data_IF_862205937653
#
_entry.id   IF_862205937653
#
_cell.length_a   1.000
_cell.length_b   1.000
_cell.length_c   1.000
_cell.angle_alpha   90.00
_cell.angle_beta   90.00
_cell.angle_gamma   90.00
#
_symmetry.space_group_name_H-M   'P 1'
#
loop_
_entity.id
_entity.type
_entity.pdbx_description
1 polymer ?
#
# COMPACT_ATOMS: atom_id res chain seq x y z
N UNK A 1 2.02 7.25 17.77
CA UNK A 1 0.84 8.43 16.99
C UNK A 1 2.12 9.75 17.23
N UNK A 2 2.88 9.74 17.57
CA UNK A 2 3.84 11.00 17.81
C UNK A 2 4.46 11.13 16.38
N UNK A 3 4.67 10.46 15.19
CA UNK A 3 4.96 10.49 14.20
C UNK A 3 4.06 10.89 12.71
N UNK A 4 3.23 11.50 12.97
CA UNK A 4 2.28 12.12 12.68
C UNK A 4 2.37 13.69 11.65
N UNK A 5 2.80 13.80 10.48
CA UNK A 5 2.83 15.44 9.97
C UNK A 5 1.69 15.64 8.98
N UNK A 6 2.06 16.35 8.98
CA UNK A 6 1.09 17.02 8.09
C UNK A 6 1.80 17.52 6.46
N UNK A 7 0.92 16.40 5.77
CA UNK A 7 1.64 16.62 3.98
C UNK A 7 1.00 17.67 3.21
N UNK A 8 1.44 18.14 2.02
CA UNK A 8 1.02 18.90 1.34
C UNK A 8 -0.48 18.67 0.78
N UNK A 9 -1.26 20.01 0.16
CA UNK A 9 -2.40 19.93 -0.20
C UNK A 9 -3.00 18.71 -0.63
N UNK A 10 -3.96 18.08 -1.17
CA UNK A 10 -4.86 17.14 -1.60
C UNK A 10 -4.15 17.12 -2.93
N UNK A 11 -3.88 15.75 -3.02
CA UNK A 11 -3.23 15.34 -4.67
C UNK A 11 -1.40 15.47 -4.84
N UNK A 12 -0.98 15.87 -4.10
CA UNK A 12 0.62 16.13 -4.09
C UNK A 12 1.12 15.45 -2.76
N UNK A 13 2.16 14.45 -3.70
CA UNK A 13 2.85 13.76 -2.94
C UNK A 13 4.01 14.33 -1.88
N UNK A 14 4.39 13.88 0.12
CA UNK A 14 5.57 14.34 0.25
C UNK A 14 6.93 14.28 -0.96
N UNK A 15 7.38 15.19 -0.41
CA UNK A 15 8.64 15.59 -1.16
C UNK A 15 9.70 13.80 -0.40
N UNK A 16 10.24 13.19 -1.56
CA UNK A 16 11.08 12.14 -1.40
C UNK A 16 10.10 11.29 -1.87
N UNK A 17 9.00 11.16 -1.81
CA UNK A 17 8.26 10.33 -2.93
C UNK A 17 8.70 10.00 -4.22
N UNK A 18 8.84 8.85 -4.92
CA UNK A 18 9.28 8.43 -6.17
C UNK A 18 8.79 7.30 -6.78
N UNK A 19 8.29 6.63 -5.77
CA UNK A 19 7.25 5.46 -5.97
C UNK A 19 6.16 5.00 -5.38
N UNK A 20 4.75 4.36 -6.29
CA UNK A 20 3.61 4.30 -4.97
C UNK A 20 3.16 2.53 -5.35
N UNK A 21 3.25 2.12 -4.33
CA UNK A 21 2.73 0.62 -4.13
C UNK A 21 1.58 0.28 -3.57
N UNK A 22 0.48 -0.60 -3.55
CA UNK A 22 -0.37 -0.39 -2.84
C UNK A 22 -0.68 -1.97 -2.58
N UNK A 23 -1.00 -2.57 -0.95
CA UNK A 23 -1.41 -4.02 -0.62
C UNK A 23 -3.25 -3.78 -0.28
N UNK A 24 -3.53 -4.82 -0.54
CA UNK A 24 -5.19 -5.63 -1.06
C UNK A 24 -5.09 -6.65 0.29
N UNK A 25 -5.77 -6.50 1.24
CA UNK A 25 -6.35 -7.16 2.17
C UNK A 25 -8.25 -7.39 1.48
N UNK A 26 -8.49 -8.81 1.32
CA UNK A 26 -9.76 -9.11 0.52
C UNK A 26 -10.65 -9.51 2.02
N UNK A 27 -11.57 -9.15 2.44
CA UNK A 27 -12.62 -9.57 3.49
C UNK A 27 -13.94 -10.16 2.66
N UNK A 28 -14.60 -10.59 3.78
CA UNK A 28 -16.16 -10.71 3.30
C UNK A 28 -17.14 -10.23 2.57
N UNK A 29 -16.89 -8.48 3.20
CA UNK A 29 -17.54 -7.90 3.26
C UNK A 29 -17.29 -6.54 2.37
N UNK A 30 -16.05 -6.62 2.36
CA UNK A 30 -14.80 -5.45 2.11
C UNK A 30 -13.36 -5.85 0.93
N UNK A 31 -12.58 -4.84 0.85
CA UNK A 31 -11.55 -4.83 0.60
C UNK A 31 -10.92 -3.64 1.19
N UNK A 32 -9.53 -3.63 2.05
CA UNK A 32 -8.97 -2.95 2.37
C UNK A 32 -7.78 -2.39 1.88
N UNK A 33 -7.44 -1.47 1.48
CA UNK A 33 -6.09 -1.24 0.40
C UNK A 33 -5.04 0.16 0.80
N UNK A 34 -4.25 -0.51 1.17
CA UNK A 34 -3.39 0.59 1.34
C UNK A 34 -1.95 1.02 0.10
N UNK A 35 -1.79 2.35 0.36
CA UNK A 35 -1.00 3.33 -0.97
C UNK A 35 -0.35 3.64 -0.09
N UNK A 36 1.56 3.08 -0.21
CA UNK A 36 2.49 3.57 0.05
C UNK A 36 3.49 4.37 -0.96
N UNK A 37 3.75 5.56 -0.55
CA UNK A 37 5.30 5.81 -1.76
C UNK A 37 6.49 5.49 -0.83
N UNK A 38 7.33 5.31 -1.56
CA UNK A 38 8.65 4.87 -1.22
C UNK A 38 9.59 6.11 -2.06
N UNK A 39 11.14 6.26 -1.36
CA UNK A 39 11.89 7.34 -1.88
C UNK A 39 13.49 6.71 -1.74
N UNK A 40 14.41 6.94 -1.68
CA UNK A 40 15.57 6.81 -1.48
C UNK A 40 16.11 6.04 0.00
N UNK A 41 17.30 4.88 -0.36
CA UNK A 41 17.15 4.38 1.25
C UNK A 41 15.58 3.65 1.15
N UNK A 42 14.63 3.68 0.59
CA UNK A 42 13.77 2.92 1.72
C UNK A 42 12.61 3.59 2.64
N UNK A 43 13.21 5.06 2.47
CA UNK A 43 12.02 5.98 3.30
C UNK A 43 11.05 5.93 2.70
N UNK A 44 9.64 5.61 3.50
CA UNK A 44 8.51 5.28 3.02
C UNK A 44 7.14 6.36 3.91
N UNK A 45 6.25 6.54 3.26
CA UNK A 45 5.21 7.54 3.14
C UNK A 45 4.18 6.69 3.29
N UNK A 46 3.05 6.50 4.09
CA UNK A 46 1.52 6.12 4.06
C UNK A 46 0.98 7.35 3.27
N UNK A 47 0.52 7.28 2.14
CA UNK A 47 -0.75 7.95 1.34
C UNK A 47 -2.06 7.37 1.76
N UNK A 48 -2.49 6.73 1.46
CA UNK A 48 -4.14 6.44 2.01
C UNK A 48 -4.19 4.86 1.95
N UNK A 49 -5.01 5.13 3.12
CA UNK A 49 -5.64 3.88 3.53
C UNK A 49 -7.35 3.95 2.90
N UNK A 50 -7.60 2.75 2.22
CA UNK A 50 -8.80 2.84 1.59
C UNK A 50 -9.72 1.53 2.45
N UNK A 51 -11.28 1.85 2.75
CA UNK A 51 -12.11 0.82 3.04
C UNK A 51 -13.08 0.58 2.09
N UNK A 52 -13.03 -0.01 1.14
CA UNK A 52 -14.36 -0.07 0.10
C UNK A 52 -15.30 -1.09 0.49
N UNK A 53 -15.87 -0.87 0.57
CA UNK A 53 -17.39 -1.50 1.02
C UNK A 53 -17.66 -2.15 -0.35
N UNK A 54 -18.25 -3.86 -0.07
CA UNK A 54 -18.96 -4.33 -0.48
C UNK A 54 -18.40 -5.91 -0.36
N UNK A 55 -19.26 -6.63 -0.90
CA UNK A 55 -18.56 -8.50 -1.14
C UNK A 55 -17.78 -8.56 -2.66
N UNK A 56 -17.05 -9.36 -2.63
CA UNK A 56 -15.89 -9.35 -3.51
C UNK A 56 -16.20 -10.23 -4.76
N UNK A 57 -17.72 -10.80 -4.76
CA UNK A 57 -17.85 -11.25 -5.89
C UNK A 57 -18.97 -10.57 -6.66
N UNK A 58 -19.15 -9.46 -6.25
CA UNK A 58 -19.45 -8.47 -7.26
C UNK A 58 -18.34 -7.35 -7.05
N UNK A 59 -18.57 -6.69 -8.39
CA UNK A 59 -17.63 -6.18 -9.70
C UNK A 59 -17.32 -4.73 -8.85
N UNK A 60 -18.48 -4.03 -7.93
CA UNK A 60 -18.23 -2.59 -7.38
C UNK A 60 -16.80 -2.65 -6.57
N UNK A 61 -16.45 -3.11 -5.84
CA UNK A 61 -15.34 -3.73 -5.04
C UNK A 61 -13.90 -3.24 -5.66
N UNK A 62 -13.84 -3.72 -6.67
CA UNK A 62 -13.28 -4.22 -7.67
C UNK A 62 -13.10 -3.06 -8.68
N UNK A 63 -14.00 -2.26 -9.26
CA UNK A 63 -14.33 -1.01 -9.79
C UNK A 63 -13.83 0.27 -9.12
N UNK A 64 -13.98 0.74 -8.06
CA UNK A 64 -13.88 1.10 -7.03
C UNK A 64 -11.63 0.85 -6.49
N UNK A 65 -11.27 -0.57 -6.54
CA UNK A 65 -10.03 -0.12 -6.84
C UNK A 65 -9.10 -0.11 -7.95
N UNK A 66 -9.89 -0.48 -8.97
CA UNK A 66 -9.21 -0.20 -10.00
C UNK A 66 -9.15 1.65 -10.07
N UNK A 67 -10.26 2.49 -9.96
CA UNK A 67 -10.29 3.91 -9.41
C UNK A 67 -8.56 4.43 -8.67
N UNK A 68 -8.60 4.07 -7.37
CA UNK A 68 -7.46 4.40 -6.77
C UNK A 68 -5.72 3.87 -7.24
N UNK A 69 -5.76 2.92 -7.51
CA UNK A 69 -4.62 1.76 -8.35
C UNK A 69 -4.28 2.82 -9.28
N UNK A 70 -5.33 3.58 -10.68
CA UNK A 70 -4.96 4.42 -11.80
C UNK A 70 -4.98 5.63 -11.30
N UNK A 71 -5.38 6.14 -10.50
CA UNK A 71 -5.85 7.54 -9.89
C UNK A 71 -3.96 8.40 -9.73
N UNK A 72 -4.05 8.95 -10.67
CA UNK A 72 -2.97 9.97 -10.30
C UNK A 72 -2.70 10.73 -9.65
N UNK A 73 -0.96 10.70 -8.69
CA UNK A 73 -1.30 11.56 -7.80
C UNK A 73 0.54 12.42 -7.99
N UNK A 74 0.32 13.78 -8.11
CA UNK A 74 1.79 14.71 -8.78
C UNK A 74 2.62 14.25 -7.18
N UNK A 75 3.70 14.46 -8.24
CA UNK A 75 5.39 14.27 -7.21
C UNK A 75 5.76 15.99 -6.74
N UNK A 76 6.31 16.49 -5.58
CA UNK A 76 7.02 17.30 -5.34
C UNK A 76 7.69 18.66 -6.48
N UNK A 77 7.98 17.71 -7.70
CA UNK A 77 8.50 18.55 -8.66
C UNK A 77 7.22 18.71 -9.88
N UNK A 78 6.13 17.94 -9.76
CA UNK A 78 4.97 18.62 -10.68
C UNK A 78 4.66 17.27 -11.62
N UNK A 79 5.67 16.12 -11.64
CA UNK A 79 5.18 15.20 -12.29
C UNK A 79 4.41 13.99 -11.73
N UNK A 80 3.69 13.22 -12.87
CA UNK A 80 2.46 12.78 -12.41
C UNK A 80 2.86 11.30 -12.12
N UNK A 81 2.18 10.08 -11.39
CA UNK A 81 2.43 9.37 -10.86
C UNK A 81 1.30 8.28 -10.77
N UNK A 82 1.43 7.11 -10.87
CA UNK A 82 0.34 5.92 -10.31
C UNK A 82 0.53 5.01 -9.70
N UNK A 83 0.00 4.48 -9.10
CA UNK A 83 0.74 2.56 -8.52
C UNK A 83 1.49 1.83 -9.76
N UNK A 84 2.30 1.58 -9.29
CA UNK A 84 3.50 1.15 -10.06
C UNK A 84 3.41 -0.67 -9.96
N UNK A 85 3.00 -0.86 -8.84
CA UNK A 85 2.71 -2.74 -8.32
C UNK A 85 1.70 -2.25 -7.16
N UNK A 86 0.85 -3.73 -7.34
CA UNK A 86 -0.38 -3.74 -6.41
C UNK A 86 0.13 -5.79 -6.26
N UNK A 87 0.04 -5.53 -4.46
CA UNK A 87 -0.05 -7.60 -4.68
C UNK A 87 -2.25 -7.48 -3.58
N UNK A 88 -2.43 -8.12 -3.90
CA UNK A 88 -3.73 -9.07 -3.58
C UNK A 88 -3.52 -10.15 -3.21
N UNK A 89 -4.31 -10.11 -1.85
CA UNK A 89 -4.41 -11.73 -1.01
C UNK A 89 -5.29 -12.02 -1.70
N UNK A 90 -4.76 -13.66 -1.38
CA UNK A 90 -5.84 -14.47 -2.15
C UNK A 90 -5.70 -15.90 -1.23
N UNK A 91 -5.43 -15.92 0.23
CA UNK A 91 -5.26 -16.29 1.08
C UNK A 91 -6.23 -17.24 1.95
N UNK A 92 -7.79 -16.65 1.90
CA UNK A 92 -8.95 -17.13 2.27
C UNK A 92 -9.24 -17.89 1.21
N UNK A 93 -9.40 -18.26 0.73
CA UNK A 93 -10.18 -19.68 -0.27
C UNK A 93 -11.03 -18.77 -0.32
N UNK A 94 -12.27 -18.72 -0.08
CA UNK A 94 -13.31 -18.27 -0.16
C UNK A 94 -13.89 -17.27 -1.48
N UNK A 95 -13.06 -16.42 -1.77
CA UNK A 95 -12.73 -15.16 -2.99
C UNK A 95 -11.62 -15.15 -3.76
N UNK A 96 -10.87 -16.66 -3.47
CA UNK A 96 -9.59 -16.58 -4.38
C UNK A 96 -9.49 -16.76 -5.95
N UNK A 97 -10.47 -16.84 -6.47
CA UNK A 97 -11.04 -16.99 -8.01
C UNK A 97 -11.49 -15.69 -8.68
N UNK A 98 -12.16 -14.87 -7.56
CA UNK A 98 -12.27 -13.38 -7.94
C UNK A 98 -11.13 -12.65 -8.50
N UNK A 99 -10.46 -12.66 -6.93
CA UNK A 99 -9.28 -12.36 -6.73
C UNK A 99 -7.98 -12.56 -7.90
N UNK A 100 -7.92 -14.21 -7.99
CA UNK A 100 -7.49 -14.51 -9.80
C UNK A 100 -7.64 -13.82 -10.76
N UNK A 101 -9.27 -13.51 -10.83
CA UNK A 101 -9.96 -13.55 -12.30
C UNK A 101 -9.26 -11.99 -12.13
N UNK A 102 -9.67 -10.95 -11.17
CA UNK A 102 -9.21 -9.58 -11.28
C UNK A 102 -7.84 -9.39 -11.39
N UNK A 103 -7.13 -9.85 -10.89
CA UNK A 103 -5.55 -9.55 -10.78
C UNK A 103 -4.59 -10.30 -12.58
N UNK A 104 -5.28 -11.05 -12.86
CA UNK A 104 -4.89 -11.87 -14.52
C UNK A 104 -5.51 -10.65 -15.34
N UNK A 105 -6.45 -10.36 -15.41
CA UNK A 105 -6.67 -9.44 -16.28
C UNK A 105 -6.05 -7.87 -16.15
N UNK A 106 -5.25 -7.52 -15.06
CA UNK A 106 -4.71 -6.31 -14.99
C UNK A 106 -2.80 -6.99 -14.55
N UNK A 107 -2.18 -8.27 -14.97
CA UNK A 107 -0.93 -7.99 -15.08
C UNK A 107 -0.15 -7.25 -15.78
N UNK A 108 -0.28 -6.75 -16.49
CA UNK A 108 0.06 -5.92 -17.62
C UNK A 108 0.27 -4.75 -16.65
N UNK A 109 -0.46 -4.11 -15.54
CA UNK A 109 -0.14 -3.32 -14.96
C UNK A 109 -0.02 -3.59 -13.02
N UNK A 110 0.96 -4.85 -13.21
CA UNK A 110 1.44 -5.90 -12.34
C UNK A 110 0.92 -5.36 -10.77
N UNK A 111 -0.45 -5.43 -11.17
CA UNK A 111 -1.17 -6.31 -10.16
C UNK A 111 -1.56 -7.97 -10.17
N UNK A 112 -0.60 -8.42 -9.06
CA UNK A 112 -0.88 -9.75 -8.88
C UNK A 112 -1.59 -10.70 -7.30
N UNK A 113 -1.62 -11.39 -7.48
CA UNK A 113 -2.03 -12.12 -6.59
C UNK A 113 -1.16 -12.63 -5.56
N UNK A 114 -1.76 -12.40 -4.70
CA UNK A 114 -0.46 -13.20 -3.14
C UNK A 114 -0.80 -14.31 -2.68
N UNK A 115 -0.49 -14.85 -1.73
CA UNK A 115 -0.48 -16.23 -0.62
C UNK A 115 0.32 -16.10 0.64
N UNK A 116 0.31 -15.59 1.42
CA UNK A 116 1.08 -15.64 3.07
C UNK A 116 1.21 -16.90 3.38
N UNK A 117 2.71 -17.25 3.64
CA UNK A 117 2.50 -18.09 4.49
C UNK A 117 4.32 -17.99 5.20
N UNK A 118 3.82 -18.41 6.25
CA UNK A 118 4.30 -18.01 8.27
C UNK A 118 5.60 -18.85 7.79
N UNK A 119 6.57 -19.01 8.74
CA UNK A 119 7.73 -20.00 8.85
C UNK A 119 8.74 -19.22 8.89
N UNK A 120 10.19 -20.10 9.90
CA UNK A 120 11.27 -19.34 9.92
C UNK A 120 12.09 -20.10 8.47
N UNK A 121 12.98 -19.21 7.91
CA UNK A 121 13.15 -19.36 6.25
C UNK A 121 12.75 -19.28 5.30
N UNK A 122 11.51 -18.93 5.66
CA UNK A 122 10.29 -18.34 4.37
C UNK A 122 10.63 -17.19 3.40
N UNK A 123 10.94 -17.35 2.02
CA UNK A 123 11.72 -15.85 1.70
C UNK A 123 10.45 -14.81 1.59
N UNK A 124 10.90 -13.19 1.56
CA UNK A 124 10.26 -12.67 1.86
C UNK A 124 8.96 -12.69 0.55
N UNK A 125 9.77 -12.66 -0.34
CA UNK A 125 9.57 -12.79 -1.91
C UNK A 125 9.36 -14.22 -2.32
N UNK A 126 8.63 -15.16 -2.50
CA UNK A 126 8.85 -16.30 -3.27
C UNK A 126 8.70 -16.40 -4.66
N UNK A 127 9.44 -17.25 -5.66
CA UNK A 127 9.52 -17.80 -6.99
C UNK A 127 8.03 -17.27 -7.32
N UNK A 128 7.59 -16.67 -8.47
CA UNK A 128 5.74 -16.72 -9.11
C UNK A 128 5.58 -18.22 -9.64
N UNK A 129 4.57 -18.37 -9.09
CA UNK A 129 3.65 -19.47 -9.87
C UNK A 129 2.44 -19.66 -10.80
N UNK A 130 1.99 -19.75 -11.71
CA UNK A 130 0.88 -20.07 -12.24
C UNK A 130 -0.08 -20.81 -11.70
N UNK A 131 -1.19 -20.18 -11.30
CA UNK A 131 -2.19 -20.44 -10.15
C UNK A 131 -2.99 -21.38 -11.60
N UNK A 132 -3.97 -22.83 -11.31
CA UNK A 132 -4.44 -23.80 -11.80
C UNK A 132 -6.16 -23.11 -12.40
N UNK A 133 -6.41 -22.08 -11.92
CA UNK A 133 -7.86 -21.75 -12.81
C UNK A 133 -8.16 -21.18 -13.36
N UNK A 134 -7.26 -19.83 -14.03
CA UNK A 134 -7.41 -19.04 -14.69
C UNK A 134 -6.44 -18.37 -14.94
N UNK A 135 -5.08 -19.21 -15.25
CA UNK A 135 -3.37 -18.85 -14.91
C UNK A 135 -2.58 -17.58 -14.44
N UNK A 136 -3.41 -16.88 -13.42
CA UNK A 136 -2.72 -15.92 -13.33
C UNK A 136 -1.91 -16.01 -12.47
N UNK A 137 -0.63 -15.12 -12.52
CA UNK A 137 0.68 -14.91 -11.84
C UNK A 137 0.73 -14.88 -9.99
N UNK A 138 1.04 -15.64 -8.98
CA UNK A 138 0.72 -16.30 -8.10
C UNK A 138 1.96 -15.65 -7.45
N UNK A 139 2.03 -15.00 -6.74
CA UNK A 139 3.11 -14.89 -5.86
C UNK A 139 3.27 -15.57 -4.15
N UNK A 140 4.09 -16.46 -3.51
CA UNK A 140 4.13 -16.73 -1.96
C UNK A 140 5.13 -16.04 -1.38
N UNK A 141 3.88 -15.29 -0.26
CA UNK A 141 4.86 -14.05 0.60
C UNK A 141 5.16 -14.71 1.65
N UNK A 142 6.64 -14.83 2.55
CA UNK A 142 7.12 -14.91 3.92
C UNK A 142 6.49 -13.61 4.59
N UNK A 143 5.33 -14.09 5.07
CA UNK A 143 4.57 -12.79 6.05
C UNK A 143 5.00 -12.43 7.00
N UNK A 144 6.08 -13.57 7.81
CA UNK A 144 7.14 -13.60 9.00
C UNK A 144 8.19 -12.66 8.96
N UNK A 145 8.87 -12.56 7.87
CA UNK A 145 9.53 -11.88 7.65
C UNK A 145 9.17 -10.72 6.89
N UNK A 146 7.87 -10.58 6.36
CA UNK A 146 7.32 -9.17 6.26
C UNK A 146 6.83 -8.18 7.06
N UNK A 147 6.57 -8.85 8.22
CA UNK A 147 6.36 -8.46 9.57
C UNK A 147 7.12 -7.90 10.25
N UNK A 148 8.48 -8.72 10.49
CA UNK A 148 9.97 -8.47 10.84
C UNK A 148 10.27 -6.98 9.59
N UNK A 149 10.30 -6.61 8.83
CA UNK A 149 10.61 -5.50 7.81
C UNK A 149 9.88 -4.34 8.43
N UNK A 150 8.50 -4.78 8.31
CA UNK A 150 7.21 -3.59 8.77
C UNK A 150 7.83 -2.86 10.26
N UNK A 151 7.67 -3.89 11.43
CA UNK A 151 7.53 -3.43 12.74
C UNK A 151 9.38 -2.78 12.38
N UNK A 152 10.38 -3.53 12.27
CA UNK A 152 11.93 -2.39 12.50
C UNK A 152 11.68 -1.32 11.69
N UNK A 153 10.87 -1.12 10.78
CA UNK A 153 10.65 0.47 10.03
C UNK A 153 9.93 1.25 11.18
N UNK A 154 8.87 0.25 11.32
CA UNK A 154 8.43 1.11 12.84
C UNK A 154 8.93 1.56 14.09
N UNK A 155 10.31 0.88 14.10
CA UNK A 155 11.05 1.25 15.30
C UNK A 155 11.97 2.24 15.08
N UNK A 156 12.55 2.99 13.79
CA UNK A 156 13.46 3.76 13.52
C UNK A 156 12.86 5.23 14.30
N UNK A 157 13.63 5.78 14.40
CA UNK A 157 13.00 6.93 15.68
C UNK A 157 13.63 8.33 14.63
N UNK A 158 14.19 8.27 14.26
CA UNK A 158 15.09 9.56 12.90
C UNK A 158 14.70 9.67 11.69
N UNK A 159 14.31 10.23 11.08
CA UNK A 159 13.92 10.77 9.65
C UNK A 159 14.96 10.40 9.08
N UNK A 160 14.68 9.37 7.73
CA UNK A 160 15.85 9.25 6.66
C UNK A 160 15.63 7.63 6.43
N UNK A 161 16.52 7.17 6.05
CA UNK A 161 16.16 5.32 5.76
C UNK A 161 15.60 4.19 6.36
N UNK A 162 15.33 3.93 5.86
CA UNK A 162 13.96 3.02 6.22
C UNK A 162 12.84 4.24 7.17
N UNK A 163 13.06 5.08 7.32
CA UNK A 163 11.64 5.85 8.64
C UNK A 163 10.34 5.82 7.33
N UNK A 164 9.50 5.22 8.77
CA UNK A 164 8.21 5.29 8.12
C UNK A 164 6.88 6.36 8.56
N UNK A 165 6.86 7.28 7.08
CA UNK A 165 5.92 8.94 7.71
C UNK A 165 4.43 8.20 7.60
N UNK A 166 3.52 9.20 8.16
CA UNK A 166 2.58 9.50 8.12
C UNK A 166 1.50 10.63 8.05
N UNK A 167 0.35 10.56 7.60
CA UNK A 167 -0.17 11.85 7.25
C UNK A 167 -1.23 12.10 8.85
N UNK A 168 -1.35 13.28 9.43
CA UNK A 168 -2.25 13.89 10.02
C UNK A 168 -4.01 14.17 9.68
N UNK A 169 -3.56 14.29 8.07
CA UNK A 169 -5.22 14.42 7.56
C UNK A 169 -5.85 13.22 7.79
N UNK A 170 -6.92 13.94 8.56
CA UNK A 170 -8.05 12.55 8.84
C UNK A 170 -8.89 11.75 7.64
N UNK A 171 -8.72 12.22 6.58
CA UNK A 171 -9.10 12.12 4.88
C UNK A 171 -8.67 10.80 4.36
N UNK A 172 -7.13 10.55 4.87
CA UNK A 172 -5.88 9.80 4.59
C UNK A 172 -6.44 8.40 4.99
N UNK A 173 -7.37 8.49 6.30
CA UNK A 173 -7.74 6.97 6.75
C UNK A 173 -6.88 6.31 7.60
N UNK A 174 -5.53 7.03 8.12
CA UNK A 174 -4.81 6.51 9.25
C UNK A 174 -4.84 7.16 10.48
N UNK A 175 -6.55 6.99 10.88
CA UNK A 175 -6.69 7.27 12.20
C UNK A 175 -6.27 6.26 13.40
N UNK A 176 -6.63 5.76 14.63
CA UNK A 176 -6.46 5.31 15.36
C UNK A 176 -6.38 3.58 15.23
N UNK A 177 -7.94 3.58 14.62
CA UNK A 177 -8.06 1.89 14.30
C UNK A 177 -7.12 1.84 13.55
N UNK A 178 -6.47 2.49 12.59
CA UNK A 178 -5.61 1.60 11.70
C UNK A 178 -3.90 1.53 12.55
N UNK A 179 -3.65 2.35 13.27
CA UNK A 179 -2.90 1.76 13.96
C UNK A 179 -2.45 0.84 15.26
N UNK A 180 -4.14 0.86 15.55
CA UNK A 180 -4.23 -0.41 16.13
C UNK A 180 -4.17 -1.87 15.58
N UNK A 181 -4.69 -1.79 14.03
CA UNK A 181 -4.84 -2.90 12.91
C UNK A 181 -2.91 -2.86 13.09
N UNK A 182 -2.23 -2.41 12.01
CA UNK A 182 -1.03 -2.19 12.34
C UNK A 182 -0.28 -2.96 13.27
N UNK A 183 -0.60 -2.67 14.79
CA UNK A 183 0.50 -3.14 15.86
C UNK A 183 -0.60 -4.15 15.90
N UNK A 184 -1.19 -4.99 15.41
CA UNK A 184 -1.72 -5.77 16.03
C UNK A 184 -1.33 -7.31 16.21
N UNK A 185 -0.13 -7.86 15.80
CA UNK A 185 0.79 -8.32 16.13
C UNK A 185 2.02 -8.43 16.43
N UNK A 186 2.53 -9.20 17.54
CA UNK A 186 3.58 -9.35 18.12
C UNK A 186 4.24 -10.10 17.93
N UNK A 187 6.14 -10.29 18.36
CA UNK A 187 6.86 -11.50 18.18
C UNK A 187 7.68 -12.13 19.42
N UNK A 188 6.94 -13.01 19.54
CA UNK A 188 6.72 -13.23 20.66
C UNK A 188 7.86 -15.07 20.55
N UNK A 189 8.86 -15.18 21.70
CA UNK A 189 9.55 -16.23 22.12
C UNK A 189 8.61 -16.91 23.39
N UNK A 190 8.50 -18.44 22.76
CA UNK A 190 7.65 -18.85 23.80
C UNK A 190 8.72 -20.46 23.68
N UNK A 191 8.52 -21.01 25.54
CA UNK A 191 9.42 -22.46 25.66
C UNK A 191 8.17 -23.42 26.26
N UNK A 192 8.21 -24.13 25.11
CA UNK A 192 7.21 -25.42 25.17
C UNK A 192 7.75 -26.90 25.30
N UNK A 193 7.68 -27.34 26.46
CA UNK A 193 8.34 -28.89 26.53
C UNK A 193 9.81 -28.97 26.51
N UNK A 194 10.64 -27.61 26.49
CA UNK A 194 11.69 -27.58 26.57
C UNK A 194 12.26 -27.22 25.41
N UNK A 195 11.66 -26.31 24.87
CA UNK A 195 11.69 -26.31 23.04
C UNK A 195 11.63 -24.80 23.08
N UNK A 196 12.35 -24.05 22.40
CA UNK A 196 12.22 -22.69 22.19
C UNK A 196 11.38 -22.65 20.54
N UNK A 197 10.10 -22.07 21.05
CA UNK A 197 9.01 -21.60 19.74
C UNK A 197 8.58 -20.16 19.42
N UNK A 198 9.45 -19.55 18.21
CA UNK A 198 9.26 -18.15 18.40
C UNK A 198 8.25 -18.19 17.12
N UNK A 199 7.59 -17.09 17.12
CA UNK A 199 6.69 -16.55 15.75
C UNK A 199 5.65 -15.43 16.14
N UNK A 200 4.78 -14.81 15.27
CA UNK A 200 3.97 -13.94 15.81
C UNK A 200 2.65 -14.00 15.87
N UNK A 201 2.39 -13.49 17.20
CA UNK A 201 1.05 -13.56 17.69
C UNK A 201 0.20 -12.52 17.90
N UNK A 202 -0.63 -13.00 16.67
CA UNK A 202 -2.19 -12.24 16.97
C UNK A 202 -2.69 -11.47 18.76
N UNK A 203 -2.78 -10.11 18.83
CA UNK A 203 -2.58 -9.39 20.18
C UNK A 203 -4.32 -9.19 19.82
N UNK A 204 -4.23 -9.09 18.86
CA UNK A 204 -5.93 -7.83 18.54
C UNK A 204 -6.75 -8.71 17.06
N UNK A 205 -8.28 -8.41 17.47
CA UNK A 205 -8.71 -9.31 16.47
C UNK A 205 -8.57 -8.63 15.13
N UNK A 206 -8.23 -7.57 14.51
CA UNK A 206 -8.32 -6.88 12.91
C UNK A 206 -6.91 -6.66 12.80
N UNK A 207 -5.82 -7.16 11.78
CA UNK A 207 -4.66 -6.86 11.69
C UNK A 207 -4.64 -6.23 10.24
N UNK A 208 -5.34 -6.21 9.30
CA UNK A 208 -6.24 -6.19 7.70
C UNK A 208 -4.86 -4.75 7.87
N UNK A 209 -4.69 -3.81 8.61
CA UNK A 209 -3.53 -2.23 8.05
C UNK A 209 -2.46 -2.91 8.15
N UNK A 210 -2.00 -3.81 8.74
CA UNK A 210 -0.01 -4.70 8.96
C UNK A 210 -0.17 -5.62 7.65
N UNK A 211 -1.05 -6.70 7.44
CA UNK A 211 -1.12 -7.18 6.13
C UNK A 211 -0.76 -6.34 4.82
N UNK A 212 -1.98 -5.50 4.50
CA UNK A 212 -1.49 -4.27 3.62
C UNK A 212 -0.26 -3.60 3.69
N UNK A 213 0.58 -3.29 4.82
CA UNK A 213 1.77 -2.62 4.60
C UNK A 213 2.68 -3.62 4.20
N UNK A 214 2.51 -5.42 4.74
CA UNK A 214 3.52 -6.42 4.41
C UNK A 214 3.52 -6.36 2.76
N UNK A 215 2.00 -6.38 2.58
CA UNK A 215 2.22 -6.17 0.77
C UNK A 215 2.62 -5.13 -0.03
N UNK A 216 2.25 -4.16 0.49
CA UNK A 216 2.92 -2.88 -0.09
C UNK A 216 4.33 -3.06 -0.45
N UNK A 217 4.69 -2.94 1.04
CA UNK A 217 6.22 -3.43 1.01
C UNK A 217 7.05 -4.47 0.13
N UNK A 218 6.20 -5.77 -0.05
CA UNK A 218 6.46 -6.79 -0.74
C UNK A 218 6.59 -6.25 -2.89
N UNK A 219 5.46 -5.20 -2.58
CA UNK A 219 5.26 -4.90 -3.86
C UNK A 219 6.35 -4.22 -4.31
N UNK A 220 7.38 -3.03 -3.50
CA UNK A 220 8.02 -2.50 -3.73
C UNK A 220 9.55 -3.29 -4.25
N UNK A 221 9.50 -4.61 -3.08
CA UNK A 221 10.94 -5.57 -3.19
C UNK A 221 11.13 -5.93 -4.54
N UNK A 222 9.44 -6.42 -5.18
CA UNK A 222 9.07 -6.92 -6.36
C UNK A 222 10.35 -6.38 -7.70
N UNK A 223 9.82 -4.88 -7.53
CA UNK A 223 10.49 -4.01 -8.36
C UNK A 223 11.86 -3.97 -8.32
N UNK A 224 12.72 -4.21 -6.94
CA UNK A 224 13.61 -3.74 -7.24
C UNK A 224 14.30 -2.46 -7.45
N UNK A 225 13.66 -1.33 -6.80
CA UNK A 225 14.12 0.03 -7.64
C UNK A 225 15.20 0.44 -7.47
N UNK A 226 16.00 1.05 -8.63
CA UNK A 226 16.92 2.39 -8.21
C UNK A 226 16.25 3.47 -8.48
N UNK A 227 16.33 3.99 -7.32
CA UNK A 227 15.27 5.41 -6.82
C UNK A 227 15.93 6.48 -7.71
N UNK A 228 17.39 6.47 -7.64
CA UNK A 228 18.70 7.99 -8.29
C UNK A 228 18.18 7.80 -9.31
N UNK A 229 17.89 6.29 -10.57
CA UNK A 229 17.14 6.35 -11.62
C UNK A 229 16.41 6.97 -11.95
N UNK A 230 15.46 6.53 -10.93
CA UNK A 230 13.84 6.60 -11.07
C UNK A 230 14.01 8.04 -10.94
N UNK A 231 14.41 8.78 -10.08
CA UNK A 231 14.31 10.03 -9.45
C UNK A 231 14.27 10.78 -11.03
N UNK A 232 15.96 10.61 -11.84
CA UNK A 232 16.47 11.32 -12.87
C UNK A 232 15.28 11.38 -14.15
N UNK A 233 15.07 10.10 -14.20
CA UNK A 233 14.15 10.06 -15.48
C UNK A 233 12.24 10.98 -15.04
N UNK A 234 12.01 10.32 -13.64
CA UNK A 234 10.69 11.66 -13.40
C UNK A 234 11.16 12.92 -13.81
N UNK A 235 11.90 13.26 -13.07
CA UNK A 235 13.00 14.72 -13.36
C UNK A 235 12.77 15.81 -14.74
N UNK A 236 13.17 14.69 -16.06
CA UNK A 236 13.22 14.93 -17.01
C UNK A 236 11.81 14.67 -18.05
N UNK A 237 10.94 14.34 -17.17
CA UNK A 237 9.61 14.41 -18.02
C UNK A 237 8.92 15.49 -18.08
N UNK A 238 8.25 15.84 -19.17
CA UNK A 238 7.26 17.19 -18.88
C UNK A 238 6.38 17.39 -17.91
N UNK A 239 6.76 18.05 -17.30
CA UNK A 239 5.91 18.73 -15.41
C UNK A 239 4.45 18.92 -16.74
N UNK A 240 3.73 18.24 -15.45
CA UNK A 240 2.02 18.00 -16.08
C UNK A 240 1.91 20.07 -15.83
N UNK A 241 1.45 20.51 -17.01
CA UNK A 241 0.52 22.06 -16.78
C UNK A 241 -0.16 22.36 -15.71
N UNK A 242 0.38 23.27 -15.04
CA UNK A 242 -0.96 23.75 -13.93
C UNK A 242 -2.37 24.16 -14.60
N UNK A 243 -3.27 23.42 -14.66
CA UNK A 243 -4.56 24.14 -14.74
C UNK A 243 -4.57 25.49 -14.47
N UNK A 244 -4.29 26.83 -15.23
CA UNK A 244 -4.67 27.99 -14.79
C UNK A 244 -6.02 27.88 -13.66
N UNK A 245 -5.66 28.45 -12.24
CA UNK A 245 -7.22 28.12 -11.36
C UNK A 245 -8.09 29.47 -11.93
N UNK A 246 -9.41 28.74 -12.34
CA UNK A 246 -10.54 29.41 -13.15
C UNK A 246 -10.87 30.55 -11.55
N UNK A 247 -10.47 31.67 -12.23
CA UNK A 247 -10.53 32.77 -11.24
C UNK A 247 -12.10 32.81 -11.30
N UNK A 248 -12.88 32.56 -9.83
CA UNK A 248 -14.22 32.95 -9.74
C UNK A 248 -14.15 34.59 -9.92
N UNK A 249 -15.14 34.98 -11.13
CA UNK A 249 -15.57 35.92 -11.34
C UNK A 249 -16.59 36.23 -10.49
N UNK A 250 -16.24 37.82 -9.94
CA UNK A 250 -17.50 38.62 -8.74
C UNK A 250 -18.50 38.83 -9.74
N UNK A 251 -19.48 37.94 -9.27
CA UNK A 251 -20.65 38.49 -10.00
C UNK A 251 -21.08 40.16 -9.30
N UNK A 252 -20.67 41.21 -9.86
CA UNK A 252 -21.05 42.53 -9.69
C UNK A 252 -22.63 42.45 -9.94
N UNK A 253 -23.20 42.68 -8.53
CA UNK A 253 -24.94 42.73 -8.45
C UNK A 253 -25.21 44.17 -9.14
N UNK A 254 -25.38 44.54 -9.85
CA UNK A 254 -25.90 45.78 -10.95
C UNK A 254 -27.12 46.51 -10.08
N UNK A 255 -27.13 47.92 -9.31
CA UNK A 255 -27.93 48.27 -8.98
C UNK A 255 -28.86 48.84 -9.74
N UNK A 256 -29.74 48.42 -10.10
CA UNK A 256 -30.66 49.54 -10.61
C UNK A 256 -31.30 50.53 -10.34
N UNK A 257 -31.53 51.77 -10.37
CA UNK A 257 -32.10 52.84 -9.79
C UNK A 257 -33.39 52.74 -10.70
#
# INVERSE_FOLDING_TARGET
>A
MRRREYYPETGVLPDGVLLLTAGVDVQHDRLECTVYGWGRARECWGIHHYIIPGSPDTSGPWQQLDGILTMQQTLSFGTRITVACTFVDSGDGTYSKEVYEYTKARERFRVFSIKGRGGVGVPFIGVPSRQNIVGATLFSLGVDSGKTAVTNALDIAEEGPGFVHYPMQAESGFGENFFKQLTAEVFETKYEKGKQKSGWVKIRERNEALDCAVYARAAMELLTPNFEQIEEALRGLPQAAQQPRRRRGVVGKGITL
#
